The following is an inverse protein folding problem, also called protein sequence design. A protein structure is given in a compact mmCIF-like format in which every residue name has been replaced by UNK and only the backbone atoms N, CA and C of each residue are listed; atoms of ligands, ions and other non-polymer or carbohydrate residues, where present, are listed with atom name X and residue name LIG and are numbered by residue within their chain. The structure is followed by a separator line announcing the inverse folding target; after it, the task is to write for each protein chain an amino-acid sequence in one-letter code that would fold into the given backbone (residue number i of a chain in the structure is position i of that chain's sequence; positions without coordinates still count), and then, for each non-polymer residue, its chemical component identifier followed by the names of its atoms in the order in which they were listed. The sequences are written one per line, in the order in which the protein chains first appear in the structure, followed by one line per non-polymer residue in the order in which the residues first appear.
data_IF_334677474492
#
_entry.id   IF_334677474492
#
_cell.length_a   1.000
_cell.length_b   1.000
_cell.length_c   1.000
_cell.angle_alpha   90.00
_cell.angle_beta   90.00
_cell.angle_gamma   90.00
#
_symmetry.space_group_name_H-M   'P 1'
#
loop_
_entity.id
_entity.type
_entity.pdbx_description
1 polymer ?
#
# COMPACT_ATOMS: atom_id res chain seq x y z
N UNK A 1 16.21 56.12 17.04
CA UNK A 1 15.74 56.12 16.06
C UNK A 1 15.77 54.42 15.07
N UNK A 2 14.51 54.68 14.36
CA UNK A 2 13.39 55.39 14.31
C UNK A 2 12.59 53.90 13.56
N UNK A 3 11.30 53.83 13.50
CA UNK A 3 9.94 53.08 13.33
C UNK A 3 9.84 53.09 12.00
N UNK A 4 9.47 51.88 11.48
CA UNK A 4 8.42 51.76 10.03
C UNK A 4 9.23 50.63 8.72
N UNK A 5 8.05 49.88 8.10
CA UNK A 5 6.78 50.16 7.76
C UNK A 5 6.70 49.04 7.06
N UNK A 6 5.98 47.93 7.68
CA UNK A 6 4.34 47.72 6.66
C UNK A 6 4.34 47.48 5.51
N UNK A 7 3.86 46.40 5.04
CA UNK A 7 2.50 46.63 4.25
C UNK A 7 2.74 46.67 2.64
N UNK A 8 2.59 45.30 2.14
CA UNK A 8 2.01 45.22 0.42
C UNK A 8 2.28 43.72 -0.30
N UNK A 9 1.29 42.92 0.05
CA UNK A 9 0.94 41.65 -0.54
C UNK A 9 -0.09 41.19 -0.65
N UNK A 10 -1.18 42.06 0.09
CA UNK A 10 -2.57 41.46 -0.28
C UNK A 10 -3.37 42.09 -1.50
N UNK A 11 -3.18 41.27 -2.94
CA UNK A 11 -4.41 42.53 -3.45
C UNK A 11 -4.71 41.05 -4.42
N UNK A 12 -5.56 40.35 -4.93
CA UNK A 12 -6.45 39.88 -6.37
C UNK A 12 -6.99 38.92 -5.12
N UNK A 13 -8.28 39.45 -5.05
CA UNK A 13 -9.59 38.63 -5.16
C UNK A 13 -11.08 39.60 -4.97
N UNK A 14 -11.53 40.69 -5.46
CA UNK A 14 -12.23 41.69 -5.37
C UNK A 14 -12.25 41.91 -7.15
N UNK A 15 -13.62 40.45 -7.06
CA UNK A 15 -14.25 41.01 -8.36
C UNK A 15 -15.69 39.42 -8.20
N UNK A 16 -16.52 39.90 -7.53
CA UNK A 16 -18.14 39.23 -7.74
C UNK A 16 -19.32 39.44 -7.06
N UNK A 17 -19.48 41.20 -6.66
CA UNK A 17 -20.35 41.37 -6.00
C UNK A 17 -21.54 41.75 -7.65
N UNK A 18 -22.61 41.48 -8.24
CA UNK A 18 -23.93 42.19 -8.52
C UNK A 18 -24.73 40.79 -9.52
N UNK A 19 -25.61 40.35 -9.19
CA UNK A 19 -27.13 41.25 -9.38
C UNK A 19 -28.55 41.02 -8.36
N UNK A 20 -29.09 41.72 -8.19
CA UNK A 20 -30.40 41.91 -7.42
C UNK A 20 -31.30 41.73 -8.44
N UNK A 21 -32.61 40.45 -7.91
CA UNK A 21 -34.08 40.46 -8.37
C UNK A 21 -34.66 40.53 -9.58
N UNK A 22 -35.23 40.01 -9.69
CA UNK A 22 -37.03 40.77 -9.14
C UNK A 22 -38.00 40.32 -8.50
N UNK A 23 -38.85 40.51 -7.65
CA UNK A 23 -40.16 40.32 -6.99
C UNK A 23 -40.88 40.33 -8.29
N UNK A 24 -42.11 38.79 -8.08
CA UNK A 24 -43.41 39.06 -8.50
C UNK A 24 -44.15 38.67 -7.43
N UNK A 25 -45.16 39.76 -6.74
CA UNK A 25 -46.30 39.78 -5.58
C UNK A 25 -47.44 39.13 -6.17
N UNK A 26 -47.97 38.17 -5.56
CA UNK A 26 -48.97 38.03 -5.11
C UNK A 26 -50.35 37.60 -5.92
N UNK A 27 -51.19 36.53 -5.72
CA UNK A 27 -52.90 36.10 -5.90
C UNK A 27 -53.35 35.27 -4.98
N UNK A 28 -53.99 35.56 -4.14
CA UNK A 28 -54.94 34.87 -3.34
C UNK A 28 -55.99 34.01 -4.01
N UNK A 29 -55.99 32.72 -3.42
CA UNK A 29 -57.73 31.76 -3.10
C UNK A 29 -57.16 30.46 -2.10
N UNK A 30 -58.24 30.31 -1.19
CA UNK A 30 -58.58 29.39 -0.04
C UNK A 30 -59.43 28.36 -1.25
N UNK A 31 -59.87 27.27 -0.05
CA UNK A 31 -59.57 26.49 0.91
C UNK A 31 -59.88 25.19 0.96
N UNK A 32 -59.89 23.74 1.42
CA UNK A 32 -60.35 22.27 1.47
C UNK A 32 -59.17 21.39 1.06
N UNK A 33 -59.27 20.21 1.57
CA UNK A 33 -60.09 19.50 2.50
C UNK A 33 -59.26 18.55 3.37
N UNK A 34 -59.48 18.55 4.51
CA UNK A 34 -58.99 17.33 5.43
C UNK A 34 -59.65 16.44 5.50
N UNK A 35 -59.72 15.62 4.05
CA UNK A 35 -60.31 14.35 3.86
C UNK A 35 -59.92 13.37 2.74
N UNK A 36 -58.08 13.00 3.34
CA UNK A 36 -57.62 11.39 2.16
C UNK A 36 -56.95 11.01 3.31
N UNK A 37 -57.70 10.88 3.77
CA UNK A 37 -57.67 9.54 5.32
C UNK A 37 -58.04 8.33 4.37
N UNK A 38 -57.31 7.12 3.78
CA UNK A 38 -57.69 5.96 3.46
C UNK A 38 -57.64 6.04 1.48
N UNK A 39 -56.26 5.87 1.36
CA UNK A 39 -56.54 5.13 -0.46
C UNK A 39 -55.33 5.89 -1.04
N UNK A 40 -54.43 4.55 -0.89
CA UNK A 40 -53.24 4.36 -1.87
C UNK A 40 -52.11 4.75 -1.68
N UNK A 41 -51.01 3.80 -1.27
CA UNK A 41 -49.61 3.43 -1.00
C UNK A 41 -49.05 3.28 -2.23
N UNK A 42 -48.88 3.95 -2.91
CA UNK A 42 -48.51 3.68 -4.22
C UNK A 42 -47.14 2.78 -3.91
N UNK A 43 -47.45 1.73 -5.05
CA UNK A 43 -46.64 0.66 -5.01
C UNK A 43 -45.59 1.13 -5.38
N UNK A 44 -45.03 2.15 -5.66
CA UNK A 44 -43.46 2.80 -6.50
C UNK A 44 -42.20 2.65 -5.54
N UNK A 45 -42.23 2.21 -4.06
CA UNK A 45 -41.13 2.41 -2.98
C UNK A 45 -40.75 0.64 -3.01
N UNK A 46 -41.16 0.17 -3.81
CA UNK A 46 -41.04 -1.46 -3.64
C UNK A 46 -39.93 -2.45 -4.48
N UNK A 47 -39.66 -1.57 -5.71
CA UNK A 47 -38.56 -2.07 -7.07
C UNK A 47 -37.12 -1.95 -7.04
N UNK A 48 -36.49 -1.09 -6.26
CA UNK A 48 -35.29 -1.11 -6.13
C UNK A 48 -34.33 -1.71 -5.29
N UNK A 49 -35.21 -2.55 -4.47
CA UNK A 49 -33.93 -3.70 -3.71
C UNK A 49 -34.05 -4.60 -4.44
N UNK A 50 -34.40 -4.91 -5.54
CA UNK A 50 -34.21 -6.55 -6.10
C UNK A 50 -33.46 -6.28 -7.20
N UNK A 51 -32.00 -5.67 -7.38
CA UNK A 51 -31.16 -6.27 -7.66
C UNK A 51 -29.40 -5.87 -7.30
N UNK A 52 -29.60 -6.78 -5.84
CA UNK A 52 -28.24 -6.96 -5.54
C UNK A 52 -27.92 -8.22 -6.62
N UNK A 53 -27.28 -8.03 -7.96
CA UNK A 53 -26.49 -8.85 -8.77
C UNK A 53 -25.61 -9.43 -8.11
N UNK A 54 -25.84 -10.99 -7.37
CA UNK A 54 -25.20 -11.82 -6.59
C UNK A 54 -23.95 -11.47 -7.69
N UNK A 55 -22.54 -11.07 -7.27
CA UNK A 55 -21.19 -10.60 -7.38
C UNK A 55 -21.03 -12.31 -8.16
N UNK A 56 -20.34 -12.06 -8.95
CA UNK A 56 -19.93 -13.34 -9.65
C UNK A 56 -18.71 -14.41 -8.42
N UNK A 57 -19.78 -15.54 -8.49
CA UNK A 57 -19.13 -16.16 -8.00
C UNK A 57 -17.43 -16.31 -7.83
N UNK A 58 -16.34 -16.47 -7.14
CA UNK A 58 -14.95 -16.31 -7.62
C UNK A 58 -14.71 -17.55 -8.22
N UNK A 59 -14.39 -17.57 -9.86
CA UNK A 59 -14.17 -18.92 -10.30
C UNK A 59 -12.89 -19.22 -9.77
N UNK A 60 -12.72 -20.88 -9.71
CA UNK A 60 -11.68 -21.63 -9.56
C UNK A 60 -10.09 -20.86 -10.35
N UNK A 61 -9.27 -21.06 -9.50
CA UNK A 61 -7.89 -20.38 -9.68
C UNK A 61 -7.10 -19.53 -9.18
N UNK A 62 -5.59 -19.38 -9.20
CA UNK A 62 -4.70 -18.47 -8.83
C UNK A 62 -4.75 -17.07 -9.29
N UNK A 63 -5.44 -16.03 -9.06
CA UNK A 63 -5.18 -14.53 -9.23
C UNK A 63 -4.60 -13.96 -8.62
N UNK A 64 -4.51 -12.44 -8.61
CA UNK A 64 -3.93 -11.70 -8.02
C UNK A 64 -4.68 -10.70 -7.75
N UNK A 65 -4.29 -10.04 -6.41
CA UNK A 65 -5.24 -9.02 -5.68
C UNK A 65 -4.54 -8.01 -4.97
N UNK A 66 -5.20 -6.70 -4.48
CA UNK A 66 -4.79 -5.82 -3.54
C UNK A 66 -5.17 -6.33 -2.07
N UNK A 67 -4.71 -5.89 -1.30
CA UNK A 67 -5.09 -6.38 0.33
C UNK A 67 -5.73 -4.38 0.78
N UNK A 68 -7.23 -5.00 1.06
CA UNK A 68 -8.13 -3.63 1.60
C UNK A 68 -8.15 -3.43 2.86
N UNK A 69 -8.22 -4.73 3.49
CA UNK A 69 -8.08 -5.01 4.92
C UNK A 69 -7.62 -6.16 5.45
N UNK A 70 -7.00 -6.29 6.61
CA UNK A 70 -5.90 -7.17 7.20
C UNK A 70 -6.78 -7.59 8.73
N UNK A 71 -7.49 -7.93 9.68
CA UNK A 71 -8.03 -8.67 10.56
C UNK A 71 -7.32 -9.99 11.60
N UNK A 72 -6.45 -10.07 11.37
CA UNK A 72 -5.86 -11.58 11.99
C UNK A 72 -5.68 -12.25 10.66
N UNK A 73 -6.73 -13.18 10.45
CA UNK A 73 -6.50 -14.11 9.28
C UNK A 73 -7.48 -13.82 8.74
N UNK A 74 -8.58 -13.39 8.95
CA UNK A 74 -9.78 -12.46 7.85
C UNK A 74 -8.64 -11.33 7.33
N UNK A 75 -9.23 -11.53 6.00
CA UNK A 75 -8.74 -10.11 4.84
C UNK A 75 -9.54 -9.85 4.03
N UNK A 76 -9.79 -9.02 3.60
CA UNK A 76 -10.62 -8.46 2.29
C UNK A 76 -9.32 -7.99 1.12
N UNK A 77 -10.13 -8.85 -0.12
CA UNK A 77 -8.76 -8.38 -1.12
C UNK A 77 -9.52 -7.86 -2.33
N UNK A 78 -8.96 -6.87 -3.68
CA UNK A 78 -9.43 -6.50 -4.52
C UNK A 78 -9.03 -7.06 -5.76
N UNK A 79 -9.67 -7.82 -6.31
CA UNK A 79 -8.89 -8.21 -7.71
C UNK A 79 -8.71 -6.95 -8.67
N UNK A 80 -7.49 -7.08 -9.29
CA UNK A 80 -7.16 -6.47 -10.55
C UNK A 80 -8.45 -6.55 -11.49
N UNK A 81 -8.88 -5.09 -11.91
CA UNK A 81 -9.84 -4.93 -12.79
C UNK A 81 -10.78 -4.76 -11.87
N UNK A 82 -11.50 -5.17 -10.53
CA UNK A 82 -12.66 -5.20 -10.02
C UNK A 82 -12.67 -3.91 -8.94
N UNK A 83 -14.13 -3.06 -8.43
CA UNK A 83 -14.10 -2.10 -7.75
C UNK A 83 -14.31 -2.68 -6.50
N UNK A 84 -15.25 -4.22 -6.65
CA UNK A 84 -15.73 -4.55 -5.25
C UNK A 84 -14.19 -5.19 -4.86
N UNK A 85 -14.42 -5.65 -3.24
CA UNK A 85 -13.84 -6.30 -2.03
C UNK A 85 -14.47 -7.49 -2.05
N UNK A 86 -13.51 -8.46 -1.81
CA UNK A 86 -14.61 -9.63 -1.62
C UNK A 86 -13.27 -10.24 -0.05
N UNK A 87 -14.12 -11.17 0.68
CA UNK A 87 -13.55 -11.71 1.99
C UNK A 87 -13.08 -13.30 1.25
N UNK A 88 -11.69 -12.79 1.85
CA UNK A 88 -10.40 -14.43 2.09
C UNK A 88 -10.22 -14.32 2.89
N UNK A 89 -9.59 -15.58 3.23
CA UNK A 89 -8.73 -15.65 4.69
C UNK A 89 -7.14 -16.09 4.12
N UNK A 90 -6.88 -15.75 5.14
CA UNK A 90 -4.86 -16.07 5.41
C UNK A 90 -4.46 -17.71 5.62
N UNK A 91 -4.23 -18.29 3.93
CA UNK A 91 -3.61 -19.85 4.71
C UNK A 91 -3.02 -20.17 5.50
N UNK A 92 -3.18 -21.33 5.78
CA UNK A 92 -2.31 -21.33 7.51
C UNK A 92 -0.62 -21.59 7.33
N UNK A 93 -0.08 -22.32 6.19
CA UNK A 93 1.05 -22.22 5.80
C UNK A 93 1.94 -20.27 5.64
N UNK A 94 1.13 -19.42 5.03
CA UNK A 94 1.33 -18.11 5.10
C UNK A 94 1.53 -17.24 6.23
N UNK A 95 2.69 -16.95 6.68
CA UNK A 95 2.71 -15.92 8.01
C UNK A 95 2.45 -14.62 8.19
N UNK A 96 1.37 -14.42 9.20
CA UNK A 96 0.80 -13.52 9.02
C UNK A 96 1.63 -11.85 8.86
N UNK A 97 2.33 -11.98 9.75
CA UNK A 97 3.50 -10.83 9.35
C UNK A 97 3.88 -10.32 8.09
N UNK A 98 4.11 -11.41 7.10
CA UNK A 98 4.41 -11.21 5.81
C UNK A 98 2.43 -10.81 5.20
N UNK A 99 1.86 -10.65 5.25
CA UNK A 99 0.20 -10.10 4.95
C UNK A 99 0.15 -8.59 5.55
N UNK A 100 0.62 -8.34 6.88
CA UNK A 100 0.44 -7.04 7.46
C UNK A 100 2.00 -6.62 6.76
N UNK A 101 3.18 -6.73 6.66
CA UNK A 101 4.18 -6.02 5.58
C UNK A 101 3.56 -5.83 4.49
N UNK A 102 2.86 -6.65 3.58
CA UNK A 102 2.51 -6.75 1.76
C UNK A 102 1.18 -5.51 2.53
N UNK A 103 0.33 -5.11 3.34
CA UNK A 103 -0.12 -3.89 3.39
C UNK A 103 -0.05 -2.67 4.02
N UNK A 104 1.19 -2.59 4.93
CA UNK A 104 1.70 -1.47 4.88
C UNK A 104 2.69 -1.13 3.67
N UNK A 105 3.18 -1.93 2.76
CA UNK A 105 3.91 -1.75 1.91
C UNK A 105 3.19 -1.45 -0.12
N UNK A 106 1.92 -1.63 0.70
CA UNK A 106 0.40 -1.48 -0.65
C UNK A 106 0.83 -3.04 -1.82
N UNK A 107 1.44 -3.68 -1.55
CA UNK A 107 2.06 -5.24 -1.92
C UNK A 107 0.69 -5.90 -2.79
N UNK A 108 0.79 -6.67 -3.96
CA UNK A 108 -0.05 -7.57 -4.66
C UNK A 108 0.06 -8.61 -3.87
N UNK A 109 -0.96 -9.55 -3.46
CA UNK A 109 -0.66 -10.95 -3.16
C UNK A 109 -1.45 -11.92 -4.12
N UNK A 110 -1.33 -13.28 -4.04
CA UNK A 110 -1.69 -14.24 -4.49
C UNK A 110 -2.95 -14.69 -3.97
N UNK A 111 -4.20 -14.90 -4.82
CA UNK A 111 -5.00 -15.39 -3.87
C UNK A 111 -5.91 -16.67 -5.11
N UNK A 112 -5.92 -17.89 -4.07
CA UNK A 112 -6.21 -18.90 -4.83
C UNK A 112 -8.18 -18.84 -4.55
N UNK A 113 -9.02 -19.49 -5.53
CA UNK A 113 -10.31 -19.58 -5.09
C UNK A 113 -10.31 -20.78 -5.54
N UNK A 114 -10.75 -21.87 -4.46
CA UNK A 114 -11.36 -23.26 -4.72
C UNK A 114 -12.66 -22.71 -3.65
N UNK A 115 -13.94 -23.64 -4.99
CA UNK A 115 -15.49 -23.37 -4.64
C UNK A 115 -15.66 -22.04 -4.49
N UNK A 116 -16.12 -21.74 -3.20
CA UNK A 116 -16.71 -20.61 -2.65
C UNK A 116 -16.00 -20.03 -1.90
N UNK A 117 -14.65 -20.55 -1.63
CA UNK A 117 -13.86 -19.95 -0.51
C UNK A 117 -12.52 -19.26 -1.07
N UNK A 118 -12.01 -17.93 -0.66
CA UNK A 118 -11.12 -17.28 -1.67
C UNK A 118 -9.39 -16.79 -0.25
N UNK A 119 -8.39 -18.04 -0.60
CA UNK A 119 -7.30 -17.84 0.11
C UNK A 119 -6.21 -17.01 -0.67
N UNK A 120 -5.51 -16.29 0.18
CA UNK A 120 -4.18 -15.94 0.27
C UNK A 120 -2.97 -16.69 0.49
N UNK A 121 -2.30 -17.18 -0.50
CA UNK A 121 -1.41 -18.67 -0.53
C UNK A 121 0.09 -18.04 -0.96
N UNK A 122 -0.11 -16.15 -0.94
CA UNK A 122 1.04 -15.76 -1.05
C UNK A 122 1.40 -14.29 -0.83
N UNK A 123 2.49 -13.45 -0.88
CA UNK A 123 2.53 -12.50 -1.13
C UNK A 123 3.34 -12.14 -2.35
N UNK A 124 3.05 -10.79 -3.56
CA UNK A 124 3.44 -10.99 -4.87
C UNK A 124 4.59 -9.33 -4.82
N UNK A 125 5.92 -9.33 -4.66
CA UNK A 125 6.30 -8.26 -4.95
C UNK A 125 6.48 -7.72 -6.34
N UNK A 126 5.68 -6.85 -6.52
CA UNK A 126 5.94 -6.24 -8.50
C UNK A 126 7.05 -5.36 -8.27
N UNK A 127 7.68 -4.93 -7.18
CA UNK A 127 8.64 -3.32 -7.08
C UNK A 127 9.99 -3.91 -6.85
N UNK A 128 11.32 -3.48 -6.86
CA UNK A 128 12.35 -3.47 -6.81
C UNK A 128 12.53 -2.29 -5.23
N UNK A 129 12.46 -2.77 -4.04
CA UNK A 129 12.69 -2.00 -2.78
C UNK A 129 13.24 -0.80 -3.07
N UNK A 130 13.09 0.41 -2.69
CA UNK A 130 14.48 1.77 -1.87
C UNK A 130 15.14 0.96 -1.03
N UNK A 131 14.51 0.03 0.18
CA UNK A 131 15.51 -0.57 0.98
C UNK A 131 15.25 -1.70 1.35
N UNK A 132 15.88 -2.85 1.29
CA UNK A 132 15.67 -3.91 1.49
C UNK A 132 16.37 -4.53 3.24
N UNK A 133 15.82 -4.60 4.11
CA UNK A 133 16.17 -4.96 5.67
C UNK A 133 15.75 -6.35 5.90
N UNK A 134 17.08 -7.55 5.95
CA UNK A 134 16.72 -8.68 6.00
C UNK A 134 17.12 -8.66 7.75
N UNK A 135 15.90 -9.65 8.39
CA UNK A 135 16.20 -9.62 9.82
C UNK A 135 16.04 -11.26 9.82
N UNK A 136 16.94 -12.12 10.38
CA UNK A 136 17.00 -13.38 10.80
C UNK A 136 17.92 -13.90 11.98
N UNK A 137 17.83 -14.98 12.23
CA UNK A 137 18.57 -15.81 13.18
C UNK A 137 20.21 -15.77 12.35
N UNK A 138 19.90 -16.27 11.44
CA UNK A 138 21.35 -16.64 10.24
C UNK A 138 20.94 -15.97 8.91
N UNK A 139 21.55 -15.70 7.91
CA UNK A 139 21.56 -14.90 6.93
C UNK A 139 22.95 -15.80 6.74
N UNK A 140 23.00 -16.96 5.38
CA UNK A 140 23.93 -17.58 4.73
C UNK A 140 23.63 -17.50 3.17
N UNK A 141 24.83 -16.77 2.77
CA UNK A 141 24.91 -16.26 1.04
C UNK A 141 26.07 -17.54 0.58
N UNK A 142 26.01 -18.37 -0.59
CA UNK A 142 26.65 -19.15 -0.88
C UNK A 142 26.87 -18.20 -2.08
N UNK A 143 28.13 -18.39 -3.11
CA UNK A 143 28.24 -18.43 -4.20
C UNK A 143 29.51 -19.60 -5.08
N UNK A 144 28.64 -19.83 -5.80
CA UNK A 144 29.72 -21.48 -6.05
C UNK A 144 31.19 -20.72 -6.61
N UNK A 145 31.25 -19.84 -7.14
CA UNK A 145 32.38 -19.27 -7.80
C UNK A 145 32.35 -17.43 -7.25
N UNK A 146 32.13 -17.00 -6.52
CA UNK A 146 32.31 -15.52 -6.44
C UNK A 146 31.06 -14.89 -5.52
N UNK A 147 31.28 -14.08 -4.02
CA UNK A 147 30.70 -13.19 -3.35
C UNK A 147 30.82 -11.78 -3.98
N UNK A 148 29.98 -10.94 -4.51
CA UNK A 148 30.18 -9.45 -4.41
C UNK A 148 29.12 -8.98 -3.71
N UNK A 149 29.59 -7.76 -2.93
CA UNK A 149 28.98 -6.78 -2.28
C UNK A 149 29.35 -5.18 -2.49
N UNK A 150 28.55 -4.59 -2.86
CA UNK A 150 29.05 -3.38 -3.71
C UNK A 150 28.38 -1.98 -3.23
N UNK A 151 28.47 -0.84 -2.84
CA UNK A 151 27.92 0.29 -2.57
C UNK A 151 29.07 1.39 -3.35
N UNK A 152 28.16 1.98 -4.35
CA UNK A 152 29.18 2.83 -5.07
C UNK A 152 30.49 2.68 -5.41
N UNK A 153 31.36 3.51 -4.95
CA UNK A 153 33.01 3.15 -5.23
C UNK A 153 33.32 2.20 -4.19
N UNK A 154 32.52 1.70 -3.08
CA UNK A 154 33.02 0.66 -2.21
C UNK A 154 32.71 -0.41 -2.49
N UNK A 155 33.26 -1.66 -2.09
CA UNK A 155 32.86 -3.10 -2.78
C UNK A 155 33.82 -4.24 -1.89
N UNK A 156 33.57 -5.32 -1.70
CA UNK A 156 33.81 -6.50 -0.79
C UNK A 156 33.87 -7.51 -2.05
N UNK A 157 34.77 -8.29 -1.85
CA UNK A 157 34.50 -9.34 -2.93
C UNK A 157 35.24 -11.13 -2.32
N UNK A 158 34.32 -12.14 -2.51
CA UNK A 158 34.90 -13.11 -1.99
C UNK A 158 34.95 -14.26 -3.14
N UNK A 159 36.08 -15.12 -3.26
CA UNK A 159 36.24 -15.63 -4.41
C UNK A 159 36.66 -17.05 -3.79
N UNK A 160 36.40 -18.55 -4.94
CA UNK A 160 36.45 -19.47 -4.69
C UNK A 160 37.74 -20.10 -4.31
N UNK A 161 38.75 -19.24 -4.74
CA UNK A 161 40.38 -19.75 -4.85
C UNK A 161 40.82 -19.06 -3.11
N UNK A 162 39.99 -18.71 -2.08
CA UNK A 162 40.18 -17.59 -1.33
C UNK A 162 40.53 -16.34 -1.43
N UNK A 163 40.31 -15.75 -2.29
CA UNK A 163 40.67 -14.21 -3.08
C UNK A 163 39.73 -13.50 -2.01
N UNK A 164 40.29 -13.05 -1.22
CA UNK A 164 39.29 -11.80 -0.88
C UNK A 164 39.80 -10.12 -0.86
N UNK A 165 38.94 -9.45 -1.50
CA UNK A 165 39.32 -7.63 -1.85
C UNK A 165 38.17 -7.10 -1.42
N UNK A 166 39.19 -6.15 -0.65
CA UNK A 166 38.42 -5.14 -0.29
C UNK A 166 38.50 -3.42 -0.82
N UNK A 167 37.65 -3.40 -1.30
CA UNK A 167 37.92 -1.14 -2.29
C UNK A 167 37.63 -0.60 -1.19
N UNK A 168 37.96 1.07 -0.40
CA UNK A 168 37.16 1.93 0.07
C UNK A 168 38.12 2.95 -0.03
N UNK A 169 37.02 4.08 0.36
CA UNK A 169 38.53 5.21 0.24
C UNK A 169 38.91 5.13 2.04
N UNK A 170 38.21 4.34 2.83
CA UNK A 170 38.49 4.38 4.17
C UNK A 170 37.89 3.07 4.68
N UNK A 171 39.59 1.74 4.80
CA UNK A 171 38.78 1.01 5.77
C UNK A 171 39.24 0.99 7.29
N UNK A 172 38.12 1.25 7.64
CA UNK A 172 38.23 0.77 9.39
C UNK A 172 37.72 -0.64 9.79
N UNK A 173 39.03 -1.55 10.60
CA UNK A 173 38.84 -2.69 11.29
C UNK A 173 39.22 -2.22 12.74
N UNK A 174 37.69 -2.75 13.41
CA UNK A 174 37.76 -3.00 15.06
C UNK A 174 37.34 -3.65 15.37
N UNK A 175 38.17 -3.94 16.42
CA UNK A 175 37.35 -5.43 17.45
C UNK A 175 37.69 -5.19 18.83
N UNK A 176 37.01 -5.74 19.48
CA UNK A 176 36.71 -5.96 20.80
C UNK A 176 37.56 -7.17 21.48
N UNK A 177 38.24 -7.58 20.63
CA UNK A 177 39.23 -8.50 21.14
C UNK A 177 40.60 -8.13 20.59
N UNK A 178 41.63 -9.50 20.27
CA UNK A 178 42.89 -9.39 19.71
C UNK A 178 42.48 -8.93 18.05
N UNK A 179 42.92 -8.24 17.03
CA UNK A 179 43.27 -8.52 16.04
C UNK A 179 44.75 -8.86 15.65
N UNK A 180 44.75 -9.51 15.04
CA UNK A 180 46.12 -10.06 14.01
C UNK A 180 45.18 -9.97 12.81
N UNK A 181 46.74 -9.97 11.72
CA UNK A 181 46.72 -9.43 10.21
C UNK A 181 48.05 -10.62 9.92
N UNK A 182 47.15 -12.07 9.56
CA UNK A 182 48.11 -12.62 9.42
C UNK A 182 48.56 -13.24 7.72
N UNK A 183 50.05 -13.24 7.27
CA UNK A 183 50.07 -13.64 6.06
C UNK A 183 51.49 -13.78 5.51
N UNK A 184 51.66 -14.61 4.29
CA UNK A 184 53.35 -15.00 3.89
C UNK A 184 54.37 -13.73 4.03
N UNK A 185 53.63 -12.57 3.41
CA UNK A 185 53.88 -11.35 2.74
C UNK A 185 53.01 -10.32 2.97
N UNK A 186 53.37 -9.26 4.26
CA UNK A 186 52.11 -8.29 4.52
C UNK A 186 53.07 -7.06 3.80
N UNK A 187 52.47 -6.06 2.76
CA UNK A 187 52.92 -4.99 2.31
C UNK A 187 52.07 -4.04 2.50
N UNK A 188 52.85 -2.95 3.47
CA UNK A 188 52.03 -1.60 4.10
C UNK A 188 52.47 -0.38 3.84
N UNK A 189 51.76 0.16 2.89
CA UNK A 189 52.64 1.65 2.51
C UNK A 189 52.88 2.51 3.19
#
# INVERSE_FOLDING_TARGET
MVDGEANKGQALLSELESELTPEVAGAEAEPSHLEDFLGGRSAEAAVEEERALAAPAPSPGLRSAQLVSVAGRAVRVRFRGSKEAFEARVAPEVEPRLVDLAMRNRDSVLVEGAADELWVVGVLQVRIPERLELRAREILIEGEREVSLRAGRAGARLRKDGDVELVGSRISAASRGLFRIVGRILRLN
#
